data_IF_129893905828
#
_entry.id   IF_129893905828
#
_cell.length_a   1.000
_cell.length_b   1.000
_cell.length_c   1.000
_cell.angle_alpha   90.00
_cell.angle_beta   90.00
_cell.angle_gamma   90.00
#
_symmetry.space_group_name_H-M   'P 1'
#
loop_
_entity.id
_entity.type
_entity.pdbx_description
1 polymer ?
#
# COMPACT_ATOMS: atom_id res chain seq x y z
N UNK A 1 26.35 30.38 11.15
CA UNK A 1 26.34 31.27 12.46
C UNK A 1 24.89 30.86 12.69
N UNK A 2 24.05 31.08 13.64
CA UNK A 2 22.48 30.57 14.28
C UNK A 2 22.37 32.36 14.23
N UNK A 3 21.44 32.92 13.78
CA UNK A 3 21.41 34.21 13.38
C UNK A 3 19.48 34.25 14.73
N UNK A 4 20.02 34.69 15.87
CA UNK A 4 19.29 34.52 17.35
C UNK A 4 18.13 36.00 16.71
N UNK A 5 16.74 36.07 16.48
CA UNK A 5 15.64 36.71 16.22
C UNK A 5 15.24 37.22 17.86
N UNK A 6 15.60 38.40 18.01
CA UNK A 6 14.94 39.01 19.21
C UNK A 6 14.01 39.93 19.00
N UNK A 7 12.37 39.58 19.57
CA UNK A 7 11.17 40.33 19.54
C UNK A 7 10.90 40.84 20.23
N UNK A 8 10.64 41.73 20.60
CA UNK A 8 9.92 43.00 21.71
C UNK A 8 8.18 42.52 21.72
N UNK A 9 7.70 43.12 23.19
CA UNK A 9 6.36 42.87 23.47
C UNK A 9 5.69 43.50 22.35
N UNK A 10 6.24 44.57 21.96
CA UNK A 10 5.11 45.46 21.12
C UNK A 10 5.55 44.33 19.98
N UNK A 11 6.35 43.97 19.34
CA UNK A 11 5.91 43.16 18.06
C UNK A 11 5.32 42.21 17.97
N UNK A 12 5.17 41.21 19.01
CA UNK A 12 4.48 40.37 19.35
C UNK A 12 2.53 40.87 19.73
N UNK A 13 2.48 42.38 20.24
CA UNK A 13 1.37 42.84 20.71
C UNK A 13 1.05 43.08 18.94
N UNK A 14 1.52 43.63 17.92
CA UNK A 14 1.31 44.21 16.51
C UNK A 14 0.51 42.79 16.59
N UNK A 15 1.89 41.54 16.00
CA UNK A 15 1.37 40.31 15.40
C UNK A 15 -0.06 39.74 16.01
N UNK A 16 -0.21 40.36 17.22
CA UNK A 16 -1.73 39.13 17.98
C UNK A 16 -2.78 40.54 17.37
N UNK A 17 -2.32 41.61 17.06
CA UNK A 17 -3.58 42.72 16.77
C UNK A 17 -4.07 42.67 15.43
N UNK A 18 -3.01 42.81 14.53
CA UNK A 18 -3.22 42.93 13.00
C UNK A 18 -2.64 41.27 12.43
N UNK A 19 -2.82 40.57 13.02
CA UNK A 19 -2.52 39.75 12.63
C UNK A 19 -1.53 39.11 11.62
N UNK A 20 -0.88 37.76 11.02
CA UNK A 20 0.24 37.73 10.45
C UNK A 20 -0.25 37.14 9.01
N UNK A 21 0.21 37.43 7.99
CA UNK A 21 -0.03 36.82 6.92
C UNK A 21 1.71 35.81 6.55
N UNK A 22 1.41 34.52 6.64
CA UNK A 22 2.41 33.34 6.77
C UNK A 22 1.87 32.63 5.99
N UNK A 23 2.90 32.91 4.56
CA UNK A 23 2.57 31.91 3.34
C UNK A 23 3.45 30.73 3.86
N UNK A 24 3.52 29.83 3.52
CA UNK A 24 4.62 28.92 3.52
C UNK A 24 5.47 28.26 2.36
N UNK A 25 6.65 27.96 2.50
CA UNK A 25 6.95 27.49 0.76
C UNK A 25 6.44 27.06 0.37
N UNK A 26 6.65 26.96 -1.10
CA UNK A 26 6.17 25.81 -2.06
C UNK A 26 6.52 24.58 -1.56
N UNK A 27 7.91 24.53 -1.41
CA UNK A 27 8.16 23.14 -1.16
C UNK A 27 7.78 22.16 -0.17
N UNK A 28 7.12 22.80 0.95
CA UNK A 28 6.12 22.38 1.79
C UNK A 28 4.88 22.40 1.83
N UNK A 29 4.19 22.93 0.68
CA UNK A 29 2.98 22.64 0.48
C UNK A 29 3.00 21.22 -0.53
N UNK A 30 3.84 21.54 -1.30
CA UNK A 30 4.18 20.13 -2.17
C UNK A 30 4.16 19.35 -1.36
N UNK A 31 5.28 19.01 -0.45
CA UNK A 31 5.28 18.05 0.65
C UNK A 31 4.34 17.43 1.16
N UNK A 32 3.26 18.58 1.66
CA UNK A 32 1.95 18.65 2.50
C UNK A 32 1.03 17.33 1.17
N UNK A 33 0.67 18.21 0.49
CA UNK A 33 -0.21 17.46 -0.90
C UNK A 33 0.43 16.16 -0.83
N UNK A 34 1.79 15.59 -1.04
CA UNK A 34 2.49 14.62 -1.37
C UNK A 34 1.90 13.19 -0.50
N UNK A 35 2.08 13.90 0.69
CA UNK A 35 2.21 13.27 1.81
C UNK A 35 0.40 13.00 2.17
N UNK A 36 0.01 14.09 1.81
CA UNK A 36 -2.01 13.86 1.96
C UNK A 36 -2.34 12.65 1.04
N UNK A 37 -2.08 12.77 0.01
CA UNK A 37 -2.43 11.63 -1.54
C UNK A 37 -2.02 10.28 -0.85
N UNK A 38 -0.67 10.07 -0.43
CA UNK A 38 -0.28 8.68 -0.26
C UNK A 38 -1.12 8.48 1.43
N UNK A 39 -1.17 9.00 2.43
CA UNK A 39 -1.94 8.73 3.56
C UNK A 39 -3.40 8.92 3.11
N UNK A 40 -3.86 9.55 2.26
CA UNK A 40 -5.62 9.36 2.10
C UNK A 40 -5.61 7.68 1.17
N UNK A 41 -4.96 7.19 0.29
CA UNK A 41 -4.66 6.45 -0.17
C UNK A 41 -5.34 5.04 -0.02
N UNK A 42 -6.64 4.38 -0.91
CA UNK A 42 -7.02 3.28 -0.53
C UNK A 42 -6.18 1.52 -0.54
N UNK A 43 -4.70 1.99 -0.83
CA UNK A 43 -3.65 1.13 -0.64
C UNK A 43 -2.99 1.23 1.09
N UNK A 44 -2.98 2.55 2.22
CA UNK A 44 -2.35 2.99 3.16
C UNK A 44 -2.83 1.96 4.26
N UNK A 45 -1.89 1.23 4.43
CA UNK A 45 -2.22 0.20 5.30
C UNK A 45 -1.98 1.02 6.81
N UNK A 46 -3.24 1.82 7.64
CA UNK A 46 -2.89 2.41 8.95
C UNK A 46 -2.26 1.68 9.47
N UNK A 47 -1.68 2.22 10.73
CA UNK A 47 -0.38 1.50 11.72
C UNK A 47 -1.32 0.89 12.61
N UNK A 48 -0.81 -0.66 12.63
CA UNK A 48 -1.58 -1.44 13.12
C UNK A 48 -1.62 -1.47 15.03
N UNK A 49 -2.88 -1.06 15.73
CA UNK A 49 -3.22 -0.77 16.32
C UNK A 49 -3.09 -1.59 17.80
N UNK A 50 -1.92 -1.09 18.01
CA UNK A 50 -1.54 -1.99 19.27
C UNK A 50 -2.82 -1.74 20.62
N UNK A 51 -3.23 -2.47 20.56
CA UNK A 51 -4.19 -3.16 21.60
C UNK A 51 -3.45 -3.16 23.21
N UNK A 52 -2.77 -1.74 23.95
CA UNK A 52 -2.37 -1.59 24.80
C UNK A 52 -3.28 -2.83 26.01
N UNK A 53 -2.99 -3.85 26.40
CA UNK A 53 -3.14 -5.33 26.93
C UNK A 53 -3.40 -4.59 28.86
N UNK A 54 -4.40 -3.84 29.02
CA UNK A 54 -4.38 -3.47 30.58
C UNK A 54 -4.69 -4.93 31.24
N UNK A 55 -3.54 -4.41 31.95
CA UNK A 55 -2.70 -5.20 33.42
C UNK A 55 -3.73 -5.36 34.04
N UNK A 56 -4.98 -5.84 34.40
CA UNK A 56 -5.88 -5.79 35.48
C UNK A 56 -5.01 -6.86 36.86
N UNK A 57 -3.91 -6.46 37.39
CA UNK A 57 -3.28 -6.71 38.26
C UNK A 57 -2.02 -6.35 39.18
N UNK A 58 -2.27 -5.32 38.91
CA UNK A 58 -1.86 -4.19 39.99
C UNK A 58 -2.42 -3.90 41.19
N UNK A 59 -3.28 -3.61 41.42
CA UNK A 59 -3.97 -3.95 42.54
C UNK A 59 -3.60 -5.15 43.78
N UNK A 60 -3.91 -5.80 43.09
CA UNK A 60 -3.67 -7.34 43.84
C UNK A 60 -2.42 -7.84 45.01
N UNK A 61 -1.41 -6.59 44.59
CA UNK A 61 -0.01 -6.67 45.06
C UNK A 61 0.08 -6.06 46.81
N UNK A 62 -0.67 -4.93 46.77
CA UNK A 62 -0.98 -3.79 47.87
C UNK A 62 -1.39 -5.31 49.37
N UNK A 63 -1.52 -6.17 49.12
CA UNK A 63 -2.64 -6.86 50.60
C UNK A 63 -2.04 -8.56 50.77
N UNK A 64 -1.00 -9.09 50.40
CA UNK A 64 -0.66 -10.43 50.71
C UNK A 64 0.80 -10.14 51.95
N UNK A 65 1.37 -8.98 52.91
CA UNK A 65 2.06 -9.00 53.93
C UNK A 65 1.69 -8.95 55.38
N UNK A 66 0.62 -9.57 55.78
CA UNK A 66 0.59 -9.64 57.49
C UNK A 66 -0.03 -10.75 57.59
N UNK A 67 -0.30 -11.49 59.15
CA UNK A 67 -0.91 -12.28 59.28
C UNK A 67 -0.42 -13.76 59.82
N UNK A 68 0.65 -14.17 61.05
CA UNK A 68 1.37 -15.44 61.30
C UNK A 68 0.97 -17.00 61.29
N UNK A 69 1.10 -17.82 61.26
CA UNK A 69 1.27 -18.96 61.61
C UNK A 69 0.24 -19.37 62.37
N UNK A 70 -0.05 -21.07 62.81
CA UNK A 70 0.44 -21.59 63.86
C UNK A 70 -0.29 -23.26 63.27
N UNK A 71 0.33 -23.94 63.67
CA UNK A 71 0.20 -25.97 64.30
C UNK A 71 -0.45 -26.66 62.62
N UNK A 72 -0.29 -28.50 62.52
CA UNK A 72 -0.69 -29.40 61.92
C UNK A 72 -1.26 -30.35 63.14
N UNK A 73 -1.67 -31.19 62.67
CA UNK A 73 -0.36 -32.01 61.57
C UNK A 73 -1.11 -33.63 61.28
N UNK A 74 -0.94 -34.35 60.41
CA UNK A 74 -0.52 -35.30 59.77
C UNK A 74 -1.91 -35.49 58.50
N UNK A 75 -2.13 -36.06 57.86
CA UNK A 75 -0.71 -37.70 57.33
C UNK A 75 -1.73 -37.97 55.74
N UNK A 76 -1.18 -39.03 55.22
CA UNK A 76 0.39 -39.73 54.73
C UNK A 76 0.07 -40.79 53.94
N UNK A 77 1.34 -41.32 53.72
CA UNK A 77 1.40 -42.43 52.31
C UNK A 77 1.35 -41.54 51.13
N UNK A 78 2.08 -41.77 49.85
CA UNK A 78 3.07 -42.72 49.74
C UNK A 78 3.25 -43.52 48.21
N UNK A 79 4.21 -43.60 47.57
CA UNK A 79 5.88 -43.46 47.28
C UNK A 79 5.96 -41.52 46.61
N UNK A 80 7.32 -41.59 46.15
CA UNK A 80 8.50 -42.08 45.30
C UNK A 80 8.40 -42.64 43.88
N UNK A 81 8.90 -42.50 42.99
CA UNK A 81 10.17 -42.03 43.04
C UNK A 81 10.61 -40.81 41.76
N UNK A 82 11.95 -40.72 41.45
CA UNK A 82 13.17 -40.47 41.78
C UNK A 82 14.34 -39.81 40.78
N UNK A 83 15.34 -40.04 40.14
CA UNK A 83 17.14 -39.54 40.28
C UNK A 83 16.76 -38.87 38.71
N UNK A 84 16.81 -37.22 38.90
CA UNK A 84 18.39 -37.07 38.81
C UNK A 84 18.86 -35.69 38.85
N UNK A 85 19.60 -34.80 38.93
CA UNK A 85 20.47 -33.86 38.99
C UNK A 85 21.16 -33.65 37.55
N UNK A 86 20.75 -32.07 37.67
CA UNK A 86 22.08 -31.48 36.98
C UNK A 86 21.53 -29.84 37.10
N UNK A 87 22.59 -29.20 38.53
CA UNK A 87 22.43 -27.27 38.43
C UNK A 87 23.48 -27.16 37.58
N UNK A 88 22.60 -25.60 36.53
CA UNK A 88 23.63 -24.67 35.64
C UNK A 88 22.77 -23.66 35.80
N UNK A 89 23.34 -22.91 37.43
CA UNK A 89 22.72 -21.45 37.49
C UNK A 89 23.36 -20.61 36.79
N UNK A 90 22.78 -20.02 35.78
CA UNK A 90 23.06 -18.72 34.93
C UNK A 90 22.84 -17.28 35.45
N UNK A 91 24.01 -16.58 36.13
CA UNK A 91 24.37 -16.04 37.18
C UNK A 91 24.07 -14.46 36.17
N UNK A 92 22.63 -13.90 35.98
CA UNK A 92 22.24 -13.05 35.03
C UNK A 92 22.65 -11.70 36.18
N UNK A 93 23.71 -11.39 35.24
CA UNK A 93 24.22 -9.99 35.64
C UNK A 93 23.16 -8.71 35.24
N UNK A 94 23.52 -8.00 36.93
CA UNK A 94 22.71 -6.72 36.93
C UNK A 94 23.17 -5.64 36.68
N UNK A 95 23.19 -5.19 35.10
CA UNK A 95 23.22 -4.30 34.35
C UNK A 95 23.00 -2.80 35.65
N UNK A 96 24.06 -1.94 35.82
CA UNK A 96 24.05 -0.67 36.34
C UNK A 96 23.73 0.33 35.58
N UNK A 97 22.36 0.85 35.66
CA UNK A 97 21.43 1.23 35.79
C UNK A 97 21.79 3.26 35.68
N UNK A 98 22.83 4.14 35.47
CA UNK A 98 23.03 5.52 35.60
C UNK A 98 21.92 6.11 35.11
N UNK A 99 21.27 6.64 36.25
CA UNK A 99 20.12 7.31 36.47
C UNK A 99 20.41 8.71 36.62
N UNK A 100 20.57 9.28 35.37
CA UNK A 100 20.95 10.92 35.27
C UNK A 100 19.49 11.49 35.25
N UNK A 101 19.59 12.29 37.13
CA UNK A 101 18.41 13.36 37.31
C UNK A 101 18.08 14.47 36.42
N UNK A 102 16.89 13.93 34.96
CA UNK A 102 16.30 14.47 34.66
C UNK A 102 15.05 14.98 35.73
N UNK A 103 15.01 16.60 35.80
CA UNK A 103 13.66 17.08 36.21
C UNK A 103 12.77 17.09 36.10
N UNK A 104 11.46 16.19 37.04
CA UNK A 104 10.07 16.42 36.52
C UNK A 104 9.77 17.72 35.67
N UNK A 105 9.33 17.75 34.52
CA UNK A 105 8.79 18.40 33.58
C UNK A 105 7.37 19.02 34.80
N UNK A 106 6.71 20.13 34.75
CA UNK A 106 5.36 20.38 35.68
C UNK A 106 4.14 19.76 34.67
N UNK A 107 3.40 19.68 35.24
CA UNK A 107 1.87 19.50 34.42
C UNK A 107 1.32 20.74 34.14
N UNK A 108 1.72 21.94 34.32
CA UNK A 108 1.66 23.01 33.48
C UNK A 108 2.30 23.61 32.14
N UNK A 109 3.18 22.64 32.17
CA UNK A 109 4.23 22.84 31.04
C UNK A 109 3.17 21.79 29.94
N UNK A 110 2.43 20.77 30.42
CA UNK A 110 2.08 19.45 29.76
C UNK A 110 0.35 20.19 29.22
N UNK A 111 0.10 21.36 29.97
CA UNK A 111 -1.48 22.12 29.58
C UNK A 111 -0.63 23.09 28.27
N UNK A 112 -0.07 23.62 28.40
CA UNK A 112 0.60 24.70 27.31
C UNK A 112 0.52 23.96 26.00
N UNK A 113 1.16 22.61 26.34
CA UNK A 113 1.62 21.39 24.81
C UNK A 113 -0.11 21.17 24.74
N UNK A 114 -0.64 20.95 26.08
CA UNK A 114 -2.28 20.42 25.17
C UNK A 114 -2.97 21.44 24.46
N UNK A 115 -2.33 23.01 24.45
CA UNK A 115 -3.85 23.82 23.76
C UNK A 115 -3.87 23.20 22.32
N UNK A 116 -4.01 22.15 21.80
CA UNK A 116 -4.42 22.19 20.46
C UNK A 116 -5.19 23.63 19.81
N UNK A 117 -4.15 24.04 18.62
CA UNK A 117 -5.01 24.87 18.10
C UNK A 117 -6.33 24.23 17.17
N UNK A 118 -7.32 24.26 17.20
CA UNK A 118 -8.09 23.69 16.29
C UNK A 118 -7.83 23.96 15.38
N UNK A 119 -7.57 23.23 13.99
CA UNK A 119 -7.20 23.11 13.00
C UNK A 119 -8.79 23.44 12.43
N UNK A 120 -8.36 24.99 11.62
CA UNK A 120 -9.61 25.20 10.74
C UNK A 120 -9.47 24.57 10.01
N UNK A 121 -10.73 23.33 9.49
CA UNK A 121 -10.98 22.30 8.98
C UNK A 121 -10.98 23.72 8.09
N UNK A 122 -10.60 23.38 6.66
CA UNK A 122 -10.75 24.24 5.19
C UNK A 122 -12.16 23.30 4.51
N UNK A 123 -13.33 24.19 4.45
CA UNK A 123 -14.48 23.95 3.86
C UNK A 123 -14.16 23.32 2.54
N UNK A 124 -13.83 21.90 2.52
CA UNK A 124 -14.12 21.20 1.38
C UNK A 124 -15.27 21.84 0.65
N UNK A 125 -15.69 22.59 -0.25
CA UNK A 125 -17.02 22.74 -1.26
C UNK A 125 -16.95 21.77 -2.76
N UNK A 126 -18.21 21.38 -2.64
CA UNK A 126 -18.80 20.83 -3.92
C UNK A 126 -18.12 19.80 -4.17
N UNK A 127 -17.06 19.70 -5.25
CA UNK A 127 -16.45 18.64 -5.79
C UNK A 127 -15.28 17.79 -4.89
N UNK A 128 -14.60 18.75 -3.60
CA UNK A 128 -14.01 17.82 -2.88
C UNK A 128 -14.17 17.06 -2.05
N UNK A 129 -15.24 17.50 -1.68
CA UNK A 129 -16.35 16.88 -0.58
C UNK A 129 -16.37 15.02 -1.26
N UNK A 130 -17.13 15.90 -2.71
CA UNK A 130 -17.50 14.51 -3.79
C UNK A 130 -16.65 13.68 -3.74
N UNK A 131 -15.07 14.14 -3.81
CA UNK A 131 -14.04 13.56 -3.78
C UNK A 131 -13.76 12.20 -2.65
N UNK A 132 -13.67 13.05 -1.57
CA UNK A 132 -13.47 12.20 -0.25
C UNK A 132 -14.95 11.52 -0.07
N UNK A 133 -15.94 11.57 -0.42
CA UNK A 133 -16.99 10.58 -0.50
C UNK A 133 -17.01 9.33 -1.44
N UNK A 134 -16.55 9.70 -2.42
CA UNK A 134 -15.94 8.59 -3.36
C UNK A 134 -14.77 7.58 -2.49
N UNK A 135 -13.53 8.29 -2.30
CA UNK A 135 -12.35 7.30 -1.49
C UNK A 135 -13.17 6.97 -0.14
N UNK A 136 -13.68 7.52 0.56
CA UNK A 136 -14.63 7.29 2.04
C UNK A 136 -15.32 6.00 1.14
N UNK A 137 -16.00 5.96 0.64
CA UNK A 137 -16.98 4.35 0.09
C UNK A 137 -16.23 3.82 -0.21
N UNK A 138 -15.09 3.85 -1.06
CA UNK A 138 -14.12 2.94 -2.09
C UNK A 138 -13.35 2.06 -0.94
N UNK A 139 -12.88 2.79 0.12
CA UNK A 139 -11.93 2.52 1.23
C UNK A 139 -13.02 1.43 2.37
N UNK A 140 -14.08 1.38 2.29
CA UNK A 140 -14.47 0.18 2.83
C UNK A 140 -15.42 -0.93 1.67
N UNK A 141 -15.06 -0.71 0.77
CA UNK A 141 -15.76 -2.08 -0.10
C UNK A 141 -14.90 -3.10 0.60
N UNK A 142 -15.88 -4.48 0.24
CA UNK A 142 -15.62 -5.70 0.19
C UNK A 142 -16.91 -6.41 0.05
N UNK A 143 -16.58 -7.97 -0.11
CA UNK A 143 -18.26 -8.42 -0.78
C UNK A 143 -19.00 -8.33 -0.20
N UNK A 144 -19.28 -7.81 1.57
CA UNK A 144 -20.29 -7.78 1.71
C UNK A 144 -20.89 -6.32 1.92
N UNK A 145 -20.12 -5.25 1.14
CA UNK A 145 -20.46 -3.81 1.40
C UNK A 145 -20.64 -3.33 0.31
N UNK A 146 -20.76 -4.60 -1.18
CA UNK A 146 -20.28 -4.15 -2.25
C UNK A 146 -21.44 -3.43 -2.60
N UNK A 147 -22.99 -3.97 -2.28
CA UNK A 147 -24.08 -3.25 -3.32
C UNK A 147 -24.39 -2.28 -2.58
N UNK A 148 -24.33 -1.88 -1.62
CA UNK A 148 -24.27 -0.53 -0.74
C UNK A 148 -23.37 0.70 -1.25
N UNK A 149 -22.37 0.33 -1.71
CA UNK A 149 -21.09 1.24 -1.99
C UNK A 149 -21.08 1.41 -3.52
N UNK A 150 -21.58 0.52 -4.05
CA UNK A 150 -22.08 0.26 -5.87
C UNK A 150 -23.15 0.99 -5.58
N UNK A 151 -24.30 1.50 -4.65
CA UNK A 151 -25.22 2.51 -4.95
C UNK A 151 -24.85 3.76 -4.41
N UNK A 152 -24.41 3.77 -3.41
CA UNK A 152 -23.84 5.49 -3.14
C UNK A 152 -22.60 6.08 -4.04
N UNK A 153 -21.65 5.42 -4.60
CA UNK A 153 -20.84 5.92 -5.44
C UNK A 153 -21.52 6.33 -6.57
N UNK A 154 -22.38 5.60 -7.14
CA UNK A 154 -23.45 5.72 -8.29
C UNK A 154 -24.10 6.31 -7.99
N UNK A 155 -25.22 6.89 -6.86
CA UNK A 155 -25.84 7.94 -6.58
C UNK A 155 -24.98 9.27 -6.48
N UNK A 156 -23.85 9.03 -5.79
CA UNK A 156 -23.19 10.86 -6.05
C UNK A 156 -22.64 10.72 -7.29
N UNK A 157 -21.97 10.11 -7.99
CA UNK A 157 -22.08 11.11 -9.51
C UNK A 157 -23.38 11.05 -9.79
N UNK A 158 -24.47 10.21 -10.18
CA UNK A 158 -26.03 11.20 -10.57
C UNK A 158 -26.58 12.32 -9.41
N UNK A 159 -25.86 12.90 -8.33
CA UNK A 159 -25.97 13.93 -7.83
C UNK A 159 -25.15 14.61 -8.57
N UNK A 160 -24.08 14.95 -8.57
CA UNK A 160 -22.84 15.90 -9.48
C UNK A 160 -23.57 15.92 -10.71
N UNK A 161 -23.76 15.08 -11.41
CA UNK A 161 -24.23 15.14 -12.87
C UNK A 161 -25.42 16.34 -13.22
N UNK A 162 -25.83 16.25 -12.39
CA UNK A 162 -27.20 17.50 -12.41
C UNK A 162 -26.88 19.01 -11.62
N UNK A 163 -25.30 19.12 -10.91
CA UNK A 163 -24.79 19.96 -10.89
C UNK A 163 -24.52 21.11 -11.90
N UNK A 164 -24.63 20.03 -13.38
CA UNK A 164 -23.66 21.51 -14.61
C UNK A 164 -21.89 21.37 -14.72
N UNK A 165 -21.63 20.59 -13.54
CA UNK A 165 -20.22 19.75 -14.02
C UNK A 165 -19.59 20.06 -15.07
N UNK A 166 -18.06 20.84 -15.54
CA UNK A 166 -17.42 21.04 -16.52
C UNK A 166 -16.73 19.17 -17.37
N UNK A 167 -16.11 19.50 -18.40
CA UNK A 167 -15.65 18.60 -18.66
C UNK A 167 -14.41 18.06 -17.76
N UNK A 168 -13.46 19.29 -17.98
CA UNK A 168 -12.27 18.86 -16.79
C UNK A 168 -12.73 18.23 -15.57
N UNK A 169 -13.69 18.50 -14.72
CA UNK A 169 -14.23 18.33 -13.34
C UNK A 169 -15.07 16.67 -13.79
N UNK A 170 -15.39 16.17 -14.66
CA UNK A 170 -15.60 14.76 -15.35
C UNK A 170 -14.56 14.20 -15.10
N UNK A 171 -13.40 14.64 -15.60
CA UNK A 171 -11.89 13.87 -16.04
C UNK A 171 -10.94 13.44 -14.68
N UNK A 172 -11.09 14.47 -14.28
CA UNK A 172 -10.51 14.70 -12.70
C UNK A 172 -11.06 13.56 -12.00
N UNK A 173 -12.41 13.12 -11.62
CA UNK A 173 -12.91 12.98 -11.06
C UNK A 173 -12.75 11.25 -11.62
N UNK A 174 -12.92 11.50 -13.27
CA UNK A 174 -12.90 9.69 -13.46
C UNK A 174 -11.38 9.42 -13.38
N UNK A 175 -10.43 9.85 -13.47
CA UNK A 175 -9.09 9.82 -13.11
C UNK A 175 -9.22 9.22 -11.99
N UNK A 176 -9.46 10.10 -10.83
CA UNK A 176 -9.56 9.49 -8.84
C UNK A 176 -10.01 8.22 -8.95
N UNK A 177 -11.34 8.17 -9.48
CA UNK A 177 -12.27 6.61 -9.45
C UNK A 177 -11.08 5.68 -10.13
N UNK A 178 -10.63 5.88 -11.11
CA UNK A 178 -10.16 4.88 -11.91
C UNK A 178 -8.34 4.77 -10.74
N UNK A 179 -7.78 5.61 -10.19
CA UNK A 179 -6.32 5.51 -9.63
C UNK A 179 -6.73 4.65 -8.09
N UNK A 180 -7.77 5.07 -7.81
CA UNK A 180 -8.56 4.36 -6.96
C UNK A 180 -8.64 2.91 -7.10
N UNK A 181 -9.47 2.28 -7.81
CA UNK A 181 -9.60 0.74 -8.59
C UNK A 181 -8.96 0.26 -8.68
N UNK A 182 -7.62 0.68 -9.43
CA UNK A 182 -6.60 -0.05 -10.31
C UNK A 182 -5.52 -0.01 -9.35
N UNK A 183 -4.83 0.80 -8.09
CA UNK A 183 -4.21 0.61 -7.13
C UNK A 183 -3.89 -0.19 -6.01
N UNK A 184 -5.11 -0.94 -5.61
CA UNK A 184 -5.15 -2.09 -5.15
C UNK A 184 -5.19 -3.28 -5.33
N UNK A 185 -4.21 -3.74 -5.67
CA UNK A 185 -4.40 -5.56 -6.04
C UNK A 185 -5.37 -6.55 -4.98
N UNK A 186 -5.41 -6.48 -3.94
CA UNK A 186 -5.99 -7.30 -2.91
C UNK A 186 -7.67 -7.42 -3.14
N UNK A 187 -8.43 -5.94 -3.43
CA UNK A 187 -9.78 -5.77 -3.69
C UNK A 187 -9.42 -5.80 -5.60
N UNK A 188 -8.88 -5.79 -6.44
CA UNK A 188 -8.37 -5.32 -7.66
C UNK A 188 -9.73 -6.87 -8.41
N UNK A 189 -10.54 -7.65 -8.01
CA UNK A 189 -12.13 -8.10 -8.39
C UNK A 189 -12.74 -7.51 -8.30
N UNK A 190 -13.13 -7.23 -6.74
CA UNK A 190 -13.83 -6.73 -6.55
C UNK A 190 -14.22 -4.82 -7.39
N UNK A 191 -12.94 -4.42 -7.37
CA UNK A 191 -12.72 -2.96 -8.01
C UNK A 191 -13.22 -2.90 -9.85
N UNK A 192 -12.43 -3.89 -10.25
CA UNK A 192 -13.33 -4.15 -11.65
C UNK A 192 -14.45 -4.50 -11.64
N UNK A 193 -15.09 -5.25 -10.72
CA UNK A 193 -16.79 -5.34 -10.90
C UNK A 193 -17.77 -4.61 -10.54
N UNK A 194 -16.84 -3.56 -9.65
CA UNK A 194 -17.54 -1.85 -9.91
C UNK A 194 -16.84 -1.35 -10.93
N UNK A 195 -15.92 -1.31 -11.76
CA UNK A 195 -15.48 -0.39 -12.89
C UNK A 195 -16.22 -0.24 -13.89
N UNK A 196 -16.83 -1.73 -14.04
CA UNK A 196 -17.93 -2.50 -15.41
C UNK A 196 -18.97 -1.54 -15.15
N UNK A 197 -19.39 -1.77 -14.26
CA UNK A 197 -20.72 -1.03 -13.87
C UNK A 197 -21.22 0.24 -14.16
N UNK A 198 -19.63 0.80 -13.97
CA UNK A 198 -19.52 2.57 -13.78
C UNK A 198 -19.13 2.81 -15.42
N UNK A 199 -18.47 1.73 -16.02
CA UNK A 199 -18.21 1.89 -17.63
C UNK A 199 -19.35 2.35 -18.68
N UNK A 200 -20.18 1.32 -18.42
CA UNK A 200 -21.71 0.52 -18.31
C UNK A 200 -22.47 2.01 -18.46
N UNK A 201 -22.33 2.83 -17.33
CA UNK A 201 -23.57 3.57 -16.97
C UNK A 201 -22.93 5.15 -17.54
N UNK A 202 -21.53 5.49 -17.63
CA UNK A 202 -20.94 6.75 -17.73
C UNK A 202 -19.80 7.07 -18.84
N UNK A 203 -20.70 7.57 -19.63
CA UNK A 203 -19.69 7.84 -21.44
C UNK A 203 -18.07 8.54 -20.51
N UNK A 204 -18.18 9.63 -19.88
CA UNK A 204 -16.64 10.26 -19.67
C UNK A 204 -15.91 8.78 -18.69
N UNK A 205 -16.48 8.26 -18.16
CA UNK A 205 -16.04 7.20 -17.81
C UNK A 205 -14.95 6.61 -18.73
N UNK A 206 -15.67 5.93 -19.64
CA UNK A 206 -14.96 5.35 -21.26
C UNK A 206 -13.75 6.10 -21.94
N UNK A 207 -14.29 7.30 -21.92
CA UNK A 207 -13.36 8.36 -22.32
C UNK A 207 -11.72 8.04 -21.65
N UNK A 208 -11.58 8.28 -20.09
CA UNK A 208 -10.35 8.54 -19.61
C UNK A 208 -10.16 6.30 -19.56
N UNK A 209 -11.06 5.65 -19.09
CA UNK A 209 -10.32 4.46 -19.44
C UNK A 209 -9.70 4.32 -20.93
N UNK A 210 -10.08 4.65 -22.12
CA UNK A 210 -9.52 4.51 -23.09
C UNK A 210 -8.73 5.17 -23.44
N UNK A 211 -7.30 6.37 -22.35
CA UNK A 211 -6.73 6.97 -22.30
C UNK A 211 -5.78 5.83 -20.99
N UNK A 212 -6.29 5.38 -20.56
CA UNK A 212 -5.31 4.83 -19.40
C UNK A 212 -5.19 3.24 -20.26
N UNK A 213 -6.00 2.76 -20.75
CA UNK A 213 -5.59 1.55 -21.75
C UNK A 213 -4.75 1.65 -22.57
N UNK A 214 -4.77 3.09 -23.45
CA UNK A 214 -3.84 3.38 -24.51
C UNK A 214 -2.13 3.19 -23.71
N UNK A 215 -2.28 4.18 -22.74
CA UNK A 215 -0.59 4.64 -21.99
C UNK A 215 -0.50 3.04 -21.24
N UNK A 216 -1.41 2.01 -21.00
CA UNK A 216 -0.85 0.54 -20.41
C UNK A 216 0.48 0.35 -21.03
N UNK A 217 0.74 -0.01 -21.95
CA UNK A 217 1.86 -0.19 -22.50
C UNK A 217 3.23 0.23 -22.23
N UNK A 218 3.18 1.74 -22.78
CA UNK A 218 3.83 2.20 -21.46
C UNK A 218 4.36 2.13 -19.84
N UNK A 219 3.33 2.43 -19.41
CA UNK A 219 3.95 1.70 -17.86
C UNK A 219 4.59 0.87 -17.88
N UNK A 220 3.96 -0.50 -18.34
CA UNK A 220 4.50 -1.57 -18.27
C UNK A 220 5.72 -1.72 -18.92
N UNK A 221 6.83 -1.17 -19.82
CA UNK A 221 8.07 -1.27 -20.56
C UNK A 221 8.75 -0.42 -19.76
N UNK A 222 8.33 1.17 -18.93
CA UNK A 222 8.74 1.68 -18.35
C UNK A 222 9.55 1.44 -16.49
N UNK A 223 9.89 0.45 -16.78
CA UNK A 223 10.86 -0.59 -15.88
C UNK A 223 12.39 -0.03 -15.23
N UNK A 224 12.70 0.49 -14.07
CA UNK A 224 13.93 0.48 -14.23
C UNK A 224 14.85 0.13 -12.91
N UNK A 225 15.99 -0.31 -12.78
CA UNK A 225 16.26 -0.23 -10.95
C UNK A 225 17.36 0.82 -10.65
N UNK A 226 16.99 1.26 -9.58
CA UNK A 226 18.03 1.98 -8.43
C UNK A 226 18.28 1.42 -7.16
N UNK A 227 19.87 1.33 -6.83
CA UNK A 227 19.88 0.89 -5.67
C UNK A 227 19.63 1.77 -4.08
N UNK A 228 19.15 0.43 -3.46
CA UNK A 228 19.29 1.44 -1.91
C UNK A 228 20.56 2.06 -1.57
N UNK A 229 21.25 1.30 -1.81
CA UNK A 229 22.98 2.06 -1.59
C UNK A 229 23.77 3.67 -2.17
N UNK A 230 22.87 3.97 -3.37
CA UNK A 230 22.60 4.75 -4.77
C UNK A 230 22.21 6.05 -4.40
N UNK A 231 20.63 5.55 -4.05
CA UNK A 231 19.86 6.32 -3.76
C UNK A 231 18.30 5.75 -3.24
N UNK A 232 18.37 6.32 -1.64
CA UNK A 232 16.71 5.34 -1.08
C UNK A 232 16.00 5.81 -1.28
N UNK A 233 15.71 7.07 -1.47
CA UNK A 233 14.40 7.96 -1.80
C UNK A 233 13.67 7.09 -3.04
N UNK A 234 14.93 7.39 -3.98
CA UNK A 234 14.16 6.82 -5.60
C UNK A 234 14.07 5.21 -5.46
N UNK A 235 14.84 4.58 -4.80
CA UNK A 235 14.45 3.19 -4.38
C UNK A 235 13.12 3.12 -3.97
N UNK A 236 12.90 3.46 -3.08
CA UNK A 236 11.33 3.54 -2.56
C UNK A 236 10.13 4.18 -3.25
N UNK A 237 10.13 5.28 -3.78
CA UNK A 237 9.42 5.18 -5.43
C UNK A 237 9.60 4.17 -6.27
N UNK A 238 10.67 4.31 -6.78
CA UNK A 238 10.65 2.62 -7.90
C UNK A 238 9.65 1.67 -7.12
N UNK A 239 10.08 1.20 -5.99
CA UNK A 239 9.55 -0.15 -5.15
C UNK A 239 7.72 0.19 -5.29
N UNK A 240 7.11 1.43 -4.69
CA UNK A 240 5.80 1.57 -4.67
C UNK A 240 5.61 1.73 -5.93
N UNK A 241 5.97 2.39 -7.00
CA UNK A 241 5.64 2.39 -8.72
C UNK A 241 5.57 0.65 -9.50
N UNK A 242 6.49 -0.05 -8.78
CA UNK A 242 6.25 -1.50 -9.25
C UNK A 242 5.11 -2.14 -8.37
N UNK A 243 4.72 -1.91 -7.25
CA UNK A 243 3.29 -2.60 -6.94
C UNK A 243 2.30 -1.82 -7.14
N UNK A 244 2.51 -0.64 -7.62
CA UNK A 244 1.41 0.12 -8.38
C UNK A 244 1.32 -0.22 -9.81
N UNK A 245 1.87 -0.92 -10.24
CA UNK A 245 2.05 -1.60 -12.00
C UNK A 245 1.48 -2.88 -11.88
N UNK A 246 2.14 -3.46 -10.58
CA UNK A 246 1.50 -5.25 -9.93
C UNK A 246 0.10 -5.23 -10.06
N UNK A 247 -0.39 -4.20 -9.13
CA UNK A 247 -1.84 -3.75 -8.93
C UNK A 247 -2.78 -3.24 -10.24
N UNK A 248 -2.36 -2.49 -11.00
CA UNK A 248 -2.61 -2.12 -12.53
C UNK A 248 -3.07 -3.37 -13.28
N UNK A 249 -1.77 -4.01 -13.18
CA UNK A 249 -1.74 -5.44 -14.61
C UNK A 249 -3.53 -6.50 -13.52
N UNK A 250 -3.36 -6.54 -12.07
CA UNK A 250 -4.10 -7.39 -11.87
C UNK A 250 -5.66 -6.91 -11.62
N UNK A 251 -5.69 -5.15 -12.20
CA UNK A 251 -7.12 -5.27 -12.43
C UNK A 251 -7.37 -5.40 -13.58
N UNK A 252 -6.76 -5.11 -14.86
CA UNK A 252 -6.90 -5.01 -16.02
C UNK A 252 -7.15 -6.77 -16.30
N UNK A 253 -6.42 -7.52 -15.88
CA UNK A 253 -6.76 -9.36 -16.32
C UNK A 253 -8.37 -9.16 -15.56
N UNK A 254 -8.60 -8.55 -14.35
CA UNK A 254 -9.77 -8.87 -13.45
C UNK A 254 -10.97 -8.03 -14.66
N UNK A 255 -10.39 -6.92 -15.45
CA UNK A 255 -11.86 -6.55 -16.53
C UNK A 255 -12.20 -7.37 -17.88
N UNK A 256 -11.02 -8.47 -17.88
CA UNK A 256 -11.39 -9.32 -18.91
C UNK A 256 -12.82 -10.51 -18.73
N UNK A 257 -12.64 -10.82 -16.99
CA UNK A 257 -13.69 -11.36 -16.60
C UNK A 257 -14.85 -10.62 -16.41
N UNK A 258 -14.99 -9.78 -16.49
CA UNK A 258 -16.26 -8.62 -16.68
C UNK A 258 -16.88 -8.02 -18.15
N UNK A 259 -16.12 -8.52 -19.41
CA UNK A 259 -15.93 -8.51 -20.91
C UNK A 259 -15.90 -6.89 -21.23
N UNK A 260 -15.34 -6.21 -20.22
CA UNK A 260 -14.85 -4.77 -20.47
C UNK A 260 -13.74 -4.86 -21.70
N UNK A 261 -12.61 -5.62 -21.44
CA UNK A 261 -11.65 -5.98 -21.99
C UNK A 261 -11.53 -7.38 -23.07
N UNK A 262 -11.12 -7.50 -24.35
CA UNK A 262 -10.82 -8.38 -25.11
C UNK A 262 -9.82 -8.86 -24.67
N UNK A 263 -9.51 -10.20 -24.39
CA UNK A 263 -8.15 -11.17 -23.69
C UNK A 263 -7.11 -11.02 -25.17
N UNK A 264 -7.31 -10.53 -26.25
CA UNK A 264 -6.45 -10.06 -27.13
C UNK A 264 -5.07 -9.31 -27.01
N UNK A 265 -5.99 -7.90 -26.15
CA UNK A 265 -5.17 -7.14 -25.32
C UNK A 265 -3.76 -7.72 -23.96
N UNK A 266 -4.33 -8.40 -23.19
CA UNK A 266 -3.73 -8.91 -22.79
C UNK A 266 -2.92 -10.01 -23.34
N UNK A 267 -3.06 -10.72 -24.43
CA UNK A 267 -1.92 -11.56 -25.52
C UNK A 267 -1.34 -10.87 -26.24
N UNK A 268 -1.40 -9.93 -26.77
CA UNK A 268 -0.20 -8.82 -27.49
C UNK A 268 0.44 -8.09 -26.82
N UNK A 269 0.05 -7.54 -25.16
CA UNK A 269 0.46 -6.90 -24.43
C UNK A 269 1.37 -7.73 -23.68
N UNK A 270 1.13 -9.18 -23.66
CA UNK A 270 2.20 -10.39 -23.14
C UNK A 270 3.25 -10.81 -23.83
N UNK A 271 2.86 -10.74 -25.34
CA UNK A 271 4.04 -10.94 -26.29
C UNK A 271 4.83 -10.07 -26.44
N UNK A 272 4.48 -8.55 -26.09
CA UNK A 272 5.15 -7.50 -26.47
C UNK A 272 6.34 -7.80 -25.09
N UNK A 273 5.77 -7.46 -23.98
CA UNK A 273 7.25 -7.37 -22.56
C UNK A 273 7.73 -9.25 -23.01
N UNK A 274 7.26 -9.95 -23.61
CA UNK A 274 8.32 -11.15 -23.74
C UNK A 274 9.58 -11.13 -24.51
N UNK A 275 8.81 -10.39 -25.66
CA UNK A 275 9.94 -10.05 -26.70
C UNK A 275 11.03 -8.88 -26.21
N UNK A 276 10.10 -8.05 -25.69
CA UNK A 276 11.14 -7.00 -25.06
C UNK A 276 12.76 -7.53 -23.86
N UNK A 277 11.64 -8.61 -23.21
CA UNK A 277 12.49 -9.78 -22.25
C UNK A 277 13.61 -10.23 -23.18
N UNK A 278 13.25 -10.93 -23.95
CA UNK A 278 14.25 -11.59 -24.95
C UNK A 278 15.63 -11.04 -25.29
N UNK A 279 15.30 -9.39 -25.29
CA UNK A 279 16.30 -8.45 -25.23
C UNK A 279 16.99 -8.31 -24.29
N UNK A 280 16.33 -7.86 -23.05
CA UNK A 280 16.73 -7.52 -22.05
C UNK A 280 17.95 -8.57 -21.07
N UNK A 281 17.34 -9.96 -21.41
CA UNK A 281 18.23 -10.96 -20.95
C UNK A 281 19.83 -11.10 -21.27
N UNK A 282 20.14 -10.43 -22.64
CA UNK A 282 20.95 -10.39 -23.27
C UNK A 282 22.51 -9.35 -22.83
N UNK A 283 21.58 -8.41 -22.20
CA UNK A 283 22.23 -7.47 -21.74
C UNK A 283 22.95 -7.65 -20.81
N UNK A 284 24.39 -6.70 -20.03
CA UNK A 284 25.17 -6.78 -18.78
C UNK A 284 24.15 -5.88 -17.77
N UNK A 285 24.29 -5.62 -16.62
CA UNK A 285 23.55 -5.69 -15.78
C UNK A 285 22.13 -4.96 -15.86
N UNK A 286 21.55 -5.97 -16.61
CA UNK A 286 19.83 -5.40 -16.55
C UNK A 286 19.19 -6.66 -15.65
N UNK A 287 19.88 -7.52 -14.77
CA UNK A 287 18.92 -8.18 -13.87
C UNK A 287 18.08 -8.41 -12.66
N UNK A 288 18.44 -6.30 -12.43
CA UNK A 288 16.49 -6.17 -11.59
C UNK A 288 15.62 -6.19 -11.98
N UNK A 289 16.16 -5.69 -13.38
CA UNK A 289 15.26 -4.97 -14.40
C UNK A 289 14.03 -6.42 -15.20
N UNK A 290 14.82 -7.28 -15.59
CA UNK A 290 14.67 -8.48 -15.63
C UNK A 290 13.85 -8.98 -14.98
N UNK A 291 14.16 -9.53 -13.60
CA UNK A 291 13.57 -10.18 -12.43
C UNK A 291 12.21 -9.40 -12.34
N UNK A 292 12.02 -7.59 -12.40
CA UNK A 292 10.53 -7.57 -12.43
C UNK A 292 10.20 -7.26 -13.87
N UNK A 293 10.65 -7.29 -14.57
CA UNK A 293 9.51 -7.93 -15.79
C UNK A 293 8.85 -9.34 -16.17
N UNK A 294 10.12 -10.25 -15.37
CA UNK A 294 9.19 -11.68 -15.18
C UNK A 294 8.55 -11.63 -14.05
N UNK A 295 8.19 -10.60 -13.36
CA UNK A 295 7.19 -10.76 -11.49
C UNK A 295 5.77 -9.72 -12.93
N UNK A 296 5.78 -8.91 -13.54
CA UNK A 296 5.48 -9.04 -14.07
C UNK A 296 4.06 -9.42 -15.39
N UNK A 297 5.33 -10.40 -16.18
CA UNK A 297 4.78 -11.53 -17.01
C UNK A 297 4.08 -12.88 -16.40
N UNK A 298 4.45 -12.87 -15.17
CA UNK A 298 3.79 -13.43 -13.99
C UNK A 298 2.72 -13.49 -13.82
N UNK A 299 2.36 -12.46 -13.49
CA UNK A 299 0.52 -11.80 -13.48
C UNK A 299 0.11 -11.50 -14.73
N UNK A 300 0.11 -11.67 -15.51
CA UNK A 300 -0.53 -11.24 -17.22
C UNK A 300 -0.90 -12.55 -17.20
N UNK A 301 0.39 -13.77 -17.56
CA UNK A 301 -0.02 -15.31 -17.67
C UNK A 301 -0.78 -15.73 -16.81
N UNK A 302 -2.60 -15.28 -16.52
CA UNK A 302 -3.24 -15.69 -16.01
C UNK A 302 -4.12 -17.20 -16.74
N UNK A 303 -3.85 -18.26 -16.11
CA UNK A 303 -4.54 -19.41 -15.93
C UNK A 303 -6.36 -19.28 -16.60
N UNK A 304 -6.56 -18.68 -15.27
CA UNK A 304 -7.87 -18.41 -15.68
C UNK A 304 -8.00 -17.81 -16.98
N UNK A 305 -7.59 -16.81 -17.20
CA UNK A 305 -8.04 -16.48 -18.86
C UNK A 305 -7.53 -17.32 -20.13
N UNK A 306 -6.38 -18.36 -19.71
CA UNK A 306 -5.59 -19.06 -20.96
C UNK A 306 -5.65 -20.54 -20.55
N UNK A 307 -6.42 -21.52 -19.93
CA UNK A 307 -6.72 -22.12 -20.10
C UNK A 307 -8.81 -22.15 -20.30
N UNK A 308 -9.14 -21.05 -20.13
CA UNK A 308 -10.50 -21.57 -20.40
C UNK A 308 -10.54 -20.90 -22.34
N UNK A 309 -9.79 -20.29 -22.70
CA UNK A 309 -9.85 -20.38 -23.96
C UNK A 309 -9.71 -21.48 -24.92
N UNK A 310 -11.30 -22.14 -25.07
CA UNK A 310 -11.12 -22.93 -25.62
C UNK A 310 -10.91 -23.25 -27.44
N UNK A 311 -10.19 -22.00 -28.07
CA UNK A 311 -9.44 -21.34 -29.16
C UNK A 311 -8.29 -21.07 -28.91
N UNK A 312 -7.10 -21.71 -29.09
CA UNK A 312 -5.75 -21.72 -29.33
C UNK A 312 -5.67 -20.70 -30.32
N UNK A 313 -4.88 -19.69 -29.95
CA UNK A 313 -4.30 -18.42 -30.65
C UNK A 313 -3.13 -18.49 -31.39
N UNK A 314 -2.83 -17.97 -32.37
CA UNK A 314 -1.13 -17.77 -32.70
C UNK A 314 -0.17 -17.28 -31.68
N UNK A 315 -1.34 -16.28 -31.05
CA UNK A 315 -0.65 -15.51 -29.85
C UNK A 315 0.09 -16.23 -28.74
N UNK A 316 -1.12 -17.10 -28.45
CA UNK A 316 -1.02 -18.47 -26.85
C UNK A 316 -0.38 -19.12 -27.50
N UNK A 317 -0.03 -19.68 -28.52
CA UNK A 317 0.68 -20.53 -28.91
C UNK A 317 2.64 -19.99 -28.43
N UNK A 318 2.71 -18.86 -29.31
CA UNK A 318 3.85 -17.98 -29.37
C UNK A 318 4.30 -17.77 -27.87
N UNK A 319 3.61 -17.24 -26.78
CA UNK A 319 3.26 -17.39 -25.52
C UNK A 319 4.16 -18.64 -24.95
N UNK A 320 3.27 -19.55 -24.93
CA UNK A 320 2.93 -20.56 -24.40
C UNK A 320 4.58 -20.92 -24.55
N UNK A 321 5.01 -21.25 -25.95
CA UNK A 321 6.73 -21.76 -26.48
C UNK A 321 7.30 -20.67 -26.10
N UNK A 322 7.52 -19.48 -25.70
CA UNK A 322 8.87 -18.52 -25.51
C UNK A 322 8.96 -19.01 -24.32
N UNK A 323 7.52 -19.18 -23.36
CA UNK A 323 8.31 -19.23 -21.91
C UNK A 323 9.01 -20.35 -21.99
N UNK A 324 8.27 -21.47 -22.07
CA UNK A 324 8.81 -23.12 -22.03
C UNK A 324 10.27 -22.85 -22.59
N UNK A 325 10.62 -22.39 -23.52
CA UNK A 325 12.22 -21.87 -24.38
C UNK A 325 12.72 -21.02 -23.31
N UNK A 326 12.42 -20.51 -22.66
CA UNK A 326 12.84 -19.71 -21.34
C UNK A 326 13.35 -20.22 -20.25
N UNK A 327 12.17 -20.92 -20.01
CA UNK A 327 12.19 -21.76 -18.47
C UNK A 327 13.45 -23.04 -19.03
N UNK A 328 13.39 -23.21 -19.86
CA UNK A 328 14.46 -24.65 -20.24
C UNK A 328 16.00 -24.14 -20.23
N UNK A 329 16.22 -22.96 -20.02
CA UNK A 329 17.13 -21.83 -20.24
C UNK A 329 18.74 -22.44 -19.47
N UNK A 330 19.70 -22.87 -19.22
CA UNK A 330 20.86 -23.13 -18.33
C UNK A 330 20.96 -21.89 -17.70
N UNK A 331 21.46 -21.79 -16.15
CA UNK A 331 21.86 -20.97 -15.54
C UNK A 331 22.87 -20.42 -16.07
N UNK A 332 23.13 -18.87 -16.08
CA UNK A 332 24.44 -18.31 -16.88
C UNK A 332 24.54 -18.20 -18.07
N UNK A 333 23.37 -18.64 -19.36
CA UNK A 333 23.66 -18.83 -20.46
C UNK A 333 23.39 -17.28 -21.07
N UNK A 334 22.48 -16.58 -20.28
CA UNK A 334 22.70 -15.26 -20.32
C UNK A 334 22.77 -14.32 -18.88
N UNK A 335 23.35 -13.15 -19.38
CA UNK A 335 24.25 -12.19 -18.42
C UNK A 335 23.22 -11.70 -17.12
N UNK A 336 21.37 -11.32 -17.43
CA UNK A 336 20.71 -10.52 -17.17
C UNK A 336 19.58 -11.40 -16.35
N UNK A 337 19.98 -13.51 -17.27
CA UNK A 337 18.63 -13.91 -16.26
C UNK A 337 19.04 -14.70 -15.36
N UNK A 338 18.49 -14.34 -13.82
CA UNK A 338 19.13 -15.00 -12.71
C UNK A 338 17.85 -16.22 -12.80
N UNK A 339 18.77 -16.99 -11.78
CA UNK A 339 17.89 -18.35 -11.26
C UNK A 339 16.28 -18.16 -10.71
N UNK A 340 15.96 -17.26 -9.93
CA UNK A 340 15.08 -16.75 -9.55
C UNK A 340 14.06 -16.19 -11.09
N UNK A 341 14.28 -16.18 -11.81
CA UNK A 341 13.63 -15.71 -12.81
C UNK A 341 13.39 -16.91 -13.49
N UNK A 342 14.57 -17.83 -13.62
CA UNK A 342 14.02 -19.06 -14.61
C UNK A 342 13.02 -19.89 -13.60
N UNK A 343 13.31 -20.07 -12.02
CA UNK A 343 12.15 -20.72 -11.51
C UNK A 343 10.98 -20.19 -11.44
N UNK A 344 10.89 -18.89 -11.30
CA UNK A 344 9.53 -17.95 -12.03
C UNK A 344 8.65 -18.66 -13.22
N UNK A 345 9.70 -18.78 -14.13
CA UNK A 345 9.16 -19.11 -15.75
C UNK A 345 8.73 -20.37 -15.66
N UNK A 346 9.48 -21.37 -14.69
CA UNK A 346 9.00 -23.06 -14.48
C UNK A 346 7.86 -22.96 -14.26
N UNK A 347 7.16 -22.00 -12.56
CA UNK A 347 5.90 -21.77 -12.22
C UNK A 347 4.86 -21.77 -12.93
N UNK A 348 5.15 -20.99 -14.13
CA UNK A 348 4.29 -20.30 -15.15
C UNK A 348 3.40 -21.62 -15.75
N UNK A 349 4.54 -22.71 -16.22
CA UNK A 349 4.31 -23.65 -16.69
C UNK A 349 3.97 -25.09 -16.14
N UNK A 350 4.12 -24.68 -14.94
CA UNK A 350 3.26 -25.71 -13.61
C UNK A 350 2.20 -25.86 -13.39
N UNK A 351 1.83 -24.17 -13.66
CA UNK A 351 0.14 -23.50 -13.68
C UNK A 351 -0.61 -24.18 -14.50
#
# INVERSE_FOLDING_TARGET
>A
MAQVYKYTIHDINNIILNGFEYKLNDDVIELISNLTSEVGSPTYIKTPNFQKQNTENDDIKAQKYQSRSIYGPGAGVGNGCGNSKNNNSIKRHKGISNKQHLDPVKDDDWETIRTFSTTKMEQHEGLDIFIDNIRSNLNKMSIKTYDEINTNVTFNIDELLRENITNEETHKISNIIFDIVSTNRFYSKLYAKLYSNLLTKYEFIKLVFKEKEASLCEILNNVHYVSPDENYDLFCEMNNTNEKRKALISFFINLVFYDVIEIRVIEDLLIHLLDTLNILIKEENKKHVVDEYIEIIFILYNKELFNNSNIVTDNHTKIVETIKRLAGVKVKTYPSLSSKSIFKLMDIIEI
#
